data_IF_732173423052
#
_entry.id   IF_732173423052
#
_cell.length_a   1.000
_cell.length_b   1.000
_cell.length_c   1.000
_cell.angle_alpha   90.00
_cell.angle_beta   90.00
_cell.angle_gamma   90.00
#
_symmetry.space_group_name_H-M   'P 1'
#
loop_
_entity.id
_entity.type
_entity.pdbx_description
1 polymer ?
#
# COMPACT_ATOMS: atom_id res chain seq x y z
N UNK A 1 -23.04 22.08 3.21
CA UNK A 1 -21.77 23.44 3.67
C UNK A 1 -20.43 22.81 4.57
N UNK A 2 -19.40 22.61 3.68
CA UNK A 2 -18.11 22.48 4.74
C UNK A 2 -17.58 23.59 5.78
N UNK A 3 -17.40 23.26 6.80
CA UNK A 3 -16.99 24.39 8.17
C UNK A 3 -15.57 24.44 8.47
N UNK A 4 -14.85 25.17 8.67
CA UNK A 4 -13.66 25.49 8.67
C UNK A 4 -13.25 25.67 10.45
N UNK A 5 -12.16 25.03 11.33
CA UNK A 5 -11.68 25.39 12.67
C UNK A 5 -12.36 26.07 13.10
N UNK A 6 -12.02 27.44 12.86
CA UNK A 6 -12.46 28.75 13.49
C UNK A 6 -14.80 28.79 13.26
N UNK A 7 -15.20 28.08 12.65
CA UNK A 7 -16.82 28.05 12.95
C UNK A 7 -16.92 27.08 13.89
N UNK A 8 -16.42 25.68 13.47
CA UNK A 8 -16.35 24.93 14.29
C UNK A 8 -15.98 25.21 15.81
N UNK A 9 -15.07 25.76 16.13
CA UNK A 9 -14.83 26.58 17.27
C UNK A 9 -16.37 27.69 18.01
N UNK A 10 -16.20 28.31 17.02
CA UNK A 10 -17.23 29.22 17.30
C UNK A 10 -18.68 28.51 17.50
N UNK A 11 -18.91 27.31 16.96
CA UNK A 11 -20.44 26.54 17.71
C UNK A 11 -19.85 25.98 19.16
N UNK A 12 -18.97 25.43 19.28
CA UNK A 12 -18.68 24.79 20.62
C UNK A 12 -18.73 25.50 21.85
N UNK A 13 -17.73 27.27 21.24
CA UNK A 13 -17.75 27.99 22.43
C UNK A 13 -19.34 28.25 23.01
N UNK A 14 -20.42 28.52 21.26
CA UNK A 14 -21.80 28.70 21.64
C UNK A 14 -22.61 27.62 22.36
N UNK A 15 -22.32 26.71 22.06
CA UNK A 15 -22.90 25.56 23.06
C UNK A 15 -22.45 25.74 24.28
N UNK A 16 -21.19 25.47 24.68
CA UNK A 16 -20.54 25.72 25.75
C UNK A 16 -20.68 26.98 26.68
N UNK A 17 -21.55 27.77 26.23
CA UNK A 17 -22.10 29.36 26.41
C UNK A 17 -20.65 29.97 27.39
N UNK A 18 -19.71 30.08 26.45
CA UNK A 18 -18.27 30.82 26.65
C UNK A 18 -17.68 31.84 25.74
N UNK A 19 -18.43 32.51 25.21
CA UNK A 19 -18.08 33.35 23.77
C UNK A 19 -17.18 34.40 24.28
N UNK A 20 -16.00 34.47 25.54
CA UNK A 20 -15.22 35.49 26.22
C UNK A 20 -14.24 34.31 26.52
N UNK A 21 -14.00 32.83 25.97
CA UNK A 21 -13.08 32.10 26.45
C UNK A 21 -12.46 31.79 28.26
N UNK A 22 -12.96 32.33 29.15
CA UNK A 22 -13.01 32.63 30.56
C UNK A 22 -13.12 31.01 31.14
N UNK A 23 -13.52 30.18 30.80
CA UNK A 23 -13.86 28.73 31.42
C UNK A 23 -13.05 27.62 30.44
N UNK A 24 -12.54 27.87 29.20
CA UNK A 24 -12.04 27.10 28.07
C UNK A 24 -10.91 27.94 27.37
N UNK A 25 -9.91 27.95 27.25
CA UNK A 25 -8.82 28.53 26.39
C UNK A 25 -9.36 27.89 24.58
N UNK A 26 -9.11 29.21 23.73
CA UNK A 26 -9.02 28.51 22.25
C UNK A 26 -8.32 27.17 22.24
N UNK A 27 -6.86 27.27 22.74
CA UNK A 27 -5.81 25.66 22.46
C UNK A 27 -7.03 24.54 23.21
N UNK A 28 -7.48 24.80 24.07
CA UNK A 28 -8.18 23.80 24.83
C UNK A 28 -9.57 23.20 23.88
N UNK A 29 -9.89 23.82 23.41
CA UNK A 29 -10.73 23.70 22.74
C UNK A 29 -10.68 23.03 21.41
N UNK A 30 -9.60 23.44 20.54
CA UNK A 30 -9.22 22.78 19.69
C UNK A 30 -8.29 21.53 19.82
N UNK A 31 -7.69 21.23 21.09
CA UNK A 31 -7.37 20.03 21.62
C UNK A 31 -8.45 18.83 21.48
N UNK A 32 -9.75 19.52 22.28
CA UNK A 32 -10.89 18.82 22.43
C UNK A 32 -11.81 18.39 21.19
N UNK A 33 -11.40 19.18 20.10
CA UNK A 33 -12.10 18.94 19.15
C UNK A 33 -11.15 17.54 18.19
N UNK A 34 -9.43 17.70 18.45
CA UNK A 34 -9.00 16.81 17.58
C UNK A 34 -9.02 15.53 18.52
N UNK A 35 -9.26 15.68 19.68
CA UNK A 35 -9.65 14.24 20.34
C UNK A 35 -10.99 13.75 19.66
N UNK A 36 -12.24 14.59 19.53
CA UNK A 36 -12.90 14.04 19.43
C UNK A 36 -12.84 13.15 17.27
N UNK A 37 -12.20 13.88 16.41
CA UNK A 37 -11.99 13.45 15.79
C UNK A 37 -10.95 12.35 15.56
N UNK A 38 -9.94 12.29 15.93
CA UNK A 38 -9.51 11.24 16.65
C UNK A 38 -10.62 10.03 17.01
N UNK A 39 -11.32 10.43 18.13
CA UNK A 39 -12.09 9.34 18.43
C UNK A 39 -13.29 8.99 17.45
N UNK A 40 -13.55 9.71 16.40
CA UNK A 40 -15.21 9.93 15.36
C UNK A 40 -14.28 8.89 14.43
N UNK A 41 -12.63 9.32 13.93
CA UNK A 41 -12.06 8.31 12.62
C UNK A 41 -11.81 6.57 13.56
N UNK A 42 -11.77 6.58 15.04
CA UNK A 42 -11.85 5.39 15.66
C UNK A 42 -12.84 4.78 15.20
N UNK A 43 -13.79 5.00 15.55
CA UNK A 43 -14.86 4.83 15.84
C UNK A 43 -15.95 4.46 14.45
N UNK A 44 -15.22 5.18 13.47
CA UNK A 44 -16.23 5.06 12.36
C UNK A 44 -14.97 4.16 11.35
N UNK A 45 -13.53 4.01 11.58
CA UNK A 45 -12.91 2.88 10.68
C UNK A 45 -12.82 3.73 9.73
N UNK A 46 -12.32 5.34 9.26
CA UNK A 46 -12.20 5.85 8.26
C UNK A 46 -12.35 7.33 8.50
N UNK A 47 -11.60 8.29 7.73
CA UNK A 47 -10.84 7.33 6.20
C UNK A 47 -9.89 6.65 6.23
N UNK A 48 -10.13 5.57 4.88
CA UNK A 48 -8.74 4.46 4.97
C UNK A 48 -8.38 4.79 4.43
N UNK A 49 -6.18 4.13 4.47
CA UNK A 49 -5.49 5.12 3.71
C UNK A 49 -4.84 3.37 3.37
N UNK A 50 -4.21 3.34 2.46
CA UNK A 50 -3.43 2.75 1.98
C UNK A 50 -2.10 2.96 1.68
N UNK A 51 -1.00 2.24 2.35
CA UNK A 51 0.71 2.63 2.21
C UNK A 51 0.84 1.40 2.25
N UNK A 52 2.13 1.21 1.25
CA UNK A 52 2.95 0.16 1.22
C UNK A 52 4.51 0.62 2.21
N UNK A 53 4.86 -0.81 2.85
CA UNK A 53 6.00 -0.54 3.18
C UNK A 53 7.12 -1.83 3.20
N UNK A 54 8.06 -1.49 2.31
CA UNK A 54 9.09 -1.95 1.86
C UNK A 54 9.91 -3.03 2.96
N UNK A 55 10.34 -4.30 2.70
CA UNK A 55 10.58 -5.30 3.25
C UNK A 55 12.15 -5.06 3.36
N UNK A 56 12.55 -5.01 4.57
CA UNK A 56 14.30 -5.48 4.45
C UNK A 56 14.46 -6.78 5.33
N UNK A 57 15.58 -7.26 4.93
CA UNK A 57 15.75 -8.29 5.44
C UNK A 57 16.53 -8.80 6.84
N UNK A 58 16.12 -9.30 7.85
CA UNK A 58 16.33 -10.01 8.97
C UNK A 58 15.59 -8.30 9.70
N UNK A 59 14.97 -7.56 9.70
CA UNK A 59 14.35 -6.74 10.38
C UNK A 59 12.67 -6.96 10.53
N UNK A 60 13.14 -6.98 12.20
CA UNK A 60 11.88 -7.57 12.74
C UNK A 60 10.91 -6.91 13.00
N UNK A 61 11.20 -5.47 13.47
CA UNK A 61 10.10 -3.75 13.80
C UNK A 61 10.17 -3.22 12.97
N UNK A 62 9.33 -2.68 12.48
CA UNK A 62 8.85 -1.89 11.57
C UNK A 62 8.24 -0.48 11.85
N UNK A 63 8.26 0.64 11.81
CA UNK A 63 7.59 1.64 11.99
C UNK A 63 6.22 1.99 11.49
N UNK A 64 4.58 2.23 11.92
CA UNK A 64 4.00 2.52 11.20
C UNK A 64 3.84 3.56 10.53
N UNK A 65 3.61 3.63 9.26
CA UNK A 65 3.27 5.11 8.47
C UNK A 65 2.93 6.19 9.15
N UNK A 66 3.37 7.65 9.23
CA UNK A 66 2.63 8.38 9.91
C UNK A 66 1.60 8.82 10.01
N UNK A 67 1.33 8.39 8.85
CA UNK A 67 -0.45 8.82 8.14
C UNK A 67 -1.51 7.85 8.33
N UNK A 68 -0.98 6.91 9.18
CA UNK A 68 -1.30 5.65 9.58
C UNK A 68 -1.84 6.04 10.99
N UNK A 69 -3.01 6.00 11.84
CA UNK A 69 -3.50 5.62 13.08
C UNK A 69 -3.43 4.60 13.65
N UNK A 70 -4.82 3.29 12.81
CA UNK A 70 -4.96 2.23 13.39
C UNK A 70 -4.64 1.40 11.88
N UNK A 71 -3.93 0.53 11.89
CA UNK A 71 -3.38 -0.85 11.29
C UNK A 71 -5.06 -1.57 11.48
N UNK A 72 -5.80 -1.97 9.93
CA UNK A 72 -7.14 -2.46 9.92
C UNK A 72 -6.69 -3.64 9.37
N UNK A 73 -5.95 -4.00 8.12
CA UNK A 73 -5.88 -4.95 7.11
C UNK A 73 -4.22 -5.30 6.78
N UNK A 74 -3.64 -5.85 6.59
CA UNK A 74 -2.29 -6.01 5.86
C UNK A 74 -2.19 -7.00 4.87
N UNK A 75 -1.97 -6.55 3.59
CA UNK A 75 -1.28 -7.71 2.74
C UNK A 75 -0.53 -7.54 1.76
N UNK A 76 0.30 -9.08 0.93
CA UNK A 76 1.34 -8.89 0.44
C UNK A 76 1.00 -8.03 -0.90
N UNK A 77 2.06 -6.94 -0.81
CA UNK A 77 1.93 -6.00 -2.29
C UNK A 77 1.30 -7.16 -3.69
N UNK A 78 0.41 -6.52 -4.51
CA UNK A 78 0.01 -7.02 -5.77
C UNK A 78 -0.67 -8.23 -5.35
N UNK A 79 -0.87 -8.45 -4.44
CA UNK A 79 -1.60 -10.30 -3.78
C UNK A 79 -3.08 -9.72 -3.70
N UNK A 80 -4.01 -10.30 -3.70
CA UNK A 80 -5.29 -10.53 -2.80
C UNK A 80 -5.64 -11.18 -1.47
N UNK A 81 -4.11 -11.59 -1.21
CA UNK A 81 -4.02 -12.30 0.02
C UNK A 81 -3.65 -11.37 1.34
N UNK A 82 -4.27 -11.67 2.01
CA UNK A 82 -4.07 -10.93 3.79
C UNK A 82 -3.65 -11.25 4.39
N UNK A 83 -2.57 -11.06 5.69
CA UNK A 83 -1.85 -11.69 6.62
C UNK A 83 -2.83 -11.00 7.50
N UNK A 84 -2.97 -12.41 8.66
CA UNK A 84 -3.40 -11.75 10.21
C UNK A 84 -2.79 -11.08 10.67
N UNK A 85 -3.16 -10.55 11.28
CA UNK A 85 -3.26 -8.85 12.18
C UNK A 85 -3.08 -9.89 13.71
N UNK A 86 -2.40 -10.43 14.50
CA UNK A 86 -2.38 -11.24 15.88
C UNK A 86 -2.20 -10.02 16.96
N UNK A 87 -2.36 -10.42 18.28
CA UNK A 87 -1.71 -9.93 19.17
C UNK A 87 -0.51 -10.62 19.51
N UNK A 88 0.44 -10.33 20.48
CA UNK A 88 1.96 -10.74 20.70
C UNK A 88 1.24 -12.10 21.67
N UNK A 89 0.25 -11.84 22.62
CA UNK A 89 -0.02 -13.30 23.27
C UNK A 89 -0.69 -14.13 22.82
N UNK A 90 -0.90 -14.24 21.52
CA UNK A 90 -1.61 -15.41 20.66
C UNK A 90 -0.40 -16.24 20.59
N UNK A 91 0.68 -15.56 19.87
CA UNK A 91 1.81 -16.37 19.65
C UNK A 91 2.92 -16.79 21.18
N UNK A 92 2.78 -16.22 21.92
CA UNK A 92 2.80 -16.94 23.52
C UNK A 92 2.38 -17.91 24.20
N UNK A 93 1.18 -17.76 23.84
CA UNK A 93 0.01 -19.32 24.20
C UNK A 93 0.24 -20.47 23.58
N UNK A 94 0.69 -20.16 22.00
CA UNK A 94 0.30 -21.00 20.86
C UNK A 94 1.76 -21.75 20.60
N UNK A 95 1.56 -23.47 20.83
CA UNK A 95 2.70 -24.10 20.22
C UNK A 95 2.43 -24.18 18.83
N UNK A 96 1.19 -24.01 18.17
CA UNK A 96 1.59 -23.99 16.83
C UNK A 96 0.37 -22.78 16.56
N UNK A 97 1.24 -22.17 15.13
CA UNK A 97 0.45 -21.07 14.27
C UNK A 97 -0.30 -21.10 12.69
N UNK A 98 -1.09 -21.22 11.92
CA UNK A 98 -1.33 -21.99 10.83
C UNK A 98 -0.84 -22.79 10.41
N UNK A 99 -0.78 -24.51 11.25
CA UNK A 99 -0.16 -25.32 11.12
C UNK A 99 1.30 -25.67 11.38
N UNK A 100 1.86 -24.52 11.76
CA UNK A 100 3.42 -24.49 11.61
C UNK A 100 3.87 -24.38 13.11
N UNK A 101 4.77 -24.85 13.78
CA UNK A 101 5.30 -24.41 15.48
C UNK A 101 5.52 -23.07 14.93
N UNK A 102 5.28 -22.94 16.80
CA UNK A 102 5.55 -21.80 17.19
C UNK A 102 7.15 -21.88 17.93
N UNK A 103 7.96 -20.96 18.15
CA UNK A 103 9.04 -21.70 19.39
C UNK A 103 8.76 -20.45 20.64
N UNK A 104 8.73 -21.52 21.61
CA UNK A 104 8.80 -20.06 22.68
C UNK A 104 9.29 -18.32 22.79
N UNK A 105 10.58 -18.40 22.22
CA UNK A 105 11.06 -17.46 21.71
C UNK A 105 10.72 -16.99 20.17
N UNK A 106 9.76 -16.82 19.86
CA UNK A 106 9.08 -16.50 18.45
C UNK A 106 9.76 -15.64 17.73
N UNK A 107 9.82 -14.79 19.06
CA UNK A 107 10.62 -13.55 18.51
C UNK A 107 12.17 -13.33 17.91
N UNK A 108 12.58 -13.88 18.01
CA UNK A 108 13.96 -14.49 16.93
C UNK A 108 13.54 -15.62 16.15
N UNK A 109 12.42 -16.24 15.81
CA UNK A 109 11.99 -17.21 14.86
C UNK A 109 11.90 -16.15 13.64
N UNK A 110 13.14 -16.84 12.58
CA UNK A 110 13.42 -16.29 11.27
C UNK A 110 12.41 -17.83 10.34
N UNK A 111 12.33 -17.36 9.51
CA UNK A 111 10.99 -17.42 8.52
C UNK A 111 10.19 -17.09 7.59
N UNK A 112 9.85 -17.65 6.65
CA UNK A 112 8.60 -16.95 5.75
C UNK A 112 7.31 -16.14 6.82
N UNK A 113 7.04 -14.52 6.37
CA UNK A 113 6.40 -14.06 6.88
C UNK A 113 4.90 -15.42 7.18
N UNK A 114 4.08 -15.02 8.32
CA UNK A 114 3.10 -15.98 8.73
C UNK A 114 2.11 -14.85 8.99
N UNK A 115 2.40 -13.88 9.74
CA UNK A 115 1.35 -12.80 10.44
C UNK A 115 2.08 -11.41 11.02
N UNK A 116 1.46 -10.42 10.95
CA UNK A 116 1.70 -9.00 11.44
C UNK A 116 1.12 -8.71 12.85
N UNK A 117 2.56 -8.71 13.57
CA UNK A 117 2.10 -8.89 15.05
C UNK A 117 1.93 -7.57 15.59
N UNK A 118 0.83 -6.47 16.01
CA UNK A 118 0.62 -5.49 16.80
C UNK A 118 0.41 -6.01 18.68
N UNK A 119 1.76 -5.43 19.80
CA UNK A 119 0.98 -5.14 21.34
C UNK A 119 -0.90 -4.58 21.27
N UNK A 120 -1.32 -3.25 20.78
CA UNK A 120 -2.37 -2.67 20.37
C UNK A 120 -2.72 -1.92 18.90
N UNK A 121 -4.11 -1.72 18.64
CA UNK A 121 -3.90 -1.35 17.66
C UNK A 121 -3.54 -0.14 17.36
N UNK A 122 -3.36 0.96 17.80
CA UNK A 122 -2.58 2.14 17.70
C UNK A 122 -0.70 2.71 18.16
N UNK A 123 -0.75 0.86 18.33
CA UNK A 123 0.95 0.84 18.58
C UNK A 123 1.76 1.69 16.95
N UNK A 124 2.61 2.53 17.38
CA UNK A 124 3.85 3.08 16.57
C UNK A 124 4.44 2.05 15.61
N UNK A 125 4.70 0.83 16.26
CA UNK A 125 5.37 0.11 15.64
C UNK A 125 4.29 -0.95 15.44
N UNK A 126 4.68 -1.90 14.23
CA UNK A 126 4.31 -3.79 14.23
C UNK A 126 6.06 -4.55 13.90
N UNK A 127 5.25 -5.67 14.19
CA UNK A 127 6.05 -6.96 13.68
C UNK A 127 6.05 -7.60 13.00
N UNK A 128 6.67 -8.48 12.42
CA UNK A 128 6.24 -9.31 11.29
C UNK A 128 6.77 -10.54 11.56
N UNK A 129 5.67 -11.95 11.57
CA UNK A 129 6.19 -12.66 12.48
C UNK A 129 6.12 -14.07 11.26
N UNK A 130 6.85 -15.10 11.20
CA UNK A 130 8.47 -14.90 11.54
C UNK A 130 9.25 -13.80 11.01
N UNK A 131 10.38 -13.71 10.96
CA UNK A 131 11.19 -12.82 10.80
C UNK A 131 11.89 -13.42 9.32
N UNK A 132 11.79 -12.24 8.60
CA UNK A 132 11.91 -12.27 6.71
C UNK A 132 13.35 -13.14 6.95
N UNK A 133 13.68 -14.39 6.76
CA UNK A 133 15.08 -15.29 6.70
C UNK A 133 16.08 -14.49 4.99
N UNK A 134 16.94 -13.89 5.68
CA UNK A 134 17.94 -14.14 4.50
C UNK A 134 17.32 -11.82 3.36
N UNK A 135 18.40 -12.38 2.38
CA UNK A 135 18.67 -11.27 1.79
C UNK A 135 17.47 -11.50 0.89
N UNK A 136 16.50 -10.38 1.03
CA UNK A 136 15.05 -10.04 0.67
C UNK A 136 15.25 -9.63 -0.95
N UNK A 137 16.30 -10.13 -1.84
CA UNK A 137 16.12 -9.94 -3.16
C UNK A 137 16.39 -10.92 -3.94
N UNK A 138 14.31 -10.50 -4.99
CA UNK A 138 13.75 -11.51 -5.82
C UNK A 138 14.77 -10.78 -6.85
N UNK A 139 15.48 -11.86 -7.34
CA UNK A 139 16.34 -12.04 -8.82
C UNK A 139 15.50 -12.83 -9.73
N UNK A 140 14.67 -11.52 -10.95
CA UNK A 140 14.21 -12.16 -12.09
C UNK A 140 15.25 -12.10 -13.17
N UNK A 141 15.98 -13.42 -13.19
CA UNK A 141 16.71 -13.52 -14.43
C UNK A 141 16.00 -14.42 -15.86
N UNK A 142 16.10 -12.80 -16.39
CA UNK A 142 15.87 -13.40 -17.41
C UNK A 142 16.81 -14.43 -18.45
N UNK A 143 16.84 -15.21 -18.96
CA UNK A 143 17.63 -16.27 -19.76
C UNK A 143 17.13 -15.81 -21.09
N UNK A 144 17.79 -15.71 -22.15
CA UNK A 144 17.80 -15.95 -23.57
C UNK A 144 18.35 -16.80 -24.18
N UNK A 145 17.90 -18.02 -24.65
CA UNK A 145 18.68 -18.97 -25.61
C UNK A 145 18.80 -18.08 -26.97
N UNK A 146 20.04 -17.77 -27.18
CA UNK A 146 20.18 -17.32 -28.84
C UNK A 146 20.41 -18.72 -29.45
N UNK A 147 19.61 -19.40 -30.39
CA UNK A 147 20.63 -20.56 -31.46
C UNK A 147 20.74 -19.85 -32.52
N UNK A 148 22.07 -20.13 -32.18
CA UNK A 148 22.83 -19.95 -33.24
C UNK A 148 23.11 -21.03 -34.57
N UNK A 149 22.56 -21.26 -35.31
CA UNK A 149 22.35 -22.49 -36.26
C UNK A 149 23.61 -22.43 -37.42
N UNK A 150 24.58 -23.39 -36.97
CA UNK A 150 26.05 -23.81 -37.68
C UNK A 150 25.17 -24.42 -39.33
N UNK A 151 26.25 -23.87 -39.69
CA UNK A 151 25.78 -24.76 -41.25
C UNK A 151 26.99 -25.35 -41.76
N UNK A 152 27.02 -26.37 -41.78
CA UNK A 152 28.13 -27.00 -42.33
C UNK A 152 28.20 -27.57 -44.06
N UNK A 153 28.77 -26.08 -44.46
CA UNK A 153 28.98 -26.94 -46.19
C UNK A 153 30.02 -27.20 -46.79
N UNK A 154 30.11 -27.72 -48.15
CA UNK A 154 30.80 -28.65 -49.24
C UNK A 154 32.20 -27.96 -49.31
N UNK A 155 32.37 -26.64 -49.00
CA UNK A 155 33.45 -25.63 -49.29
C UNK A 155 33.18 -24.27 -49.22
N UNK A 156 34.10 -23.55 -48.35
CA UNK A 156 33.88 -22.18 -47.67
C UNK A 156 35.02 -21.36 -48.35
N UNK A 157 35.94 -21.80 -48.82
CA UNK A 157 36.95 -21.10 -49.42
C UNK A 157 36.83 -19.66 -50.18
N UNK A 158 36.03 -19.34 -50.56
CA UNK A 158 35.07 -18.49 -51.47
C UNK A 158 34.89 -17.53 -50.39
N UNK A 159 34.19 -18.06 -49.81
CA UNK A 159 33.51 -17.23 -48.15
C UNK A 159 34.18 -16.30 -47.27
N UNK A 160 33.47 -15.02 -47.10
CA UNK A 160 34.28 -14.14 -45.95
C UNK A 160 33.36 -13.77 -44.84
N UNK A 161 33.74 -13.35 -44.14
CA UNK A 161 33.16 -12.82 -42.97
C UNK A 161 32.33 -11.55 -43.32
N UNK A 162 31.40 -11.10 -42.91
CA UNK A 162 30.39 -10.42 -43.55
C UNK A 162 30.20 -10.48 -44.59
N UNK A 163 30.27 -11.34 -45.20
CA UNK A 163 29.20 -11.63 -46.71
C UNK A 163 27.46 -11.69 -46.48
N UNK A 164 27.01 -11.39 -47.18
CA UNK A 164 25.55 -11.62 -46.26
C UNK A 164 25.78 -13.32 -47.58
N UNK A 165 24.33 -13.96 -46.61
CA UNK A 165 23.71 -15.37 -47.04
C UNK A 165 22.42 -15.14 -47.66
N UNK A 166 21.92 -15.88 -48.36
CA UNK A 166 19.88 -16.13 -48.28
C UNK A 166 19.70 -17.17 -49.07
N UNK A 167 18.60 -17.46 -49.44
CA UNK A 167 17.50 -18.02 -50.40
C UNK A 167 17.32 -19.74 -49.35
N UNK A 168 17.90 -19.89 -48.48
CA UNK A 168 17.34 -21.10 -47.67
C UNK A 168 15.93 -20.72 -46.88
N UNK A 169 14.79 -22.02 -46.51
CA UNK A 169 13.61 -21.33 -46.00
C UNK A 169 14.12 -21.11 -44.82
N UNK A 170 15.23 -21.67 -44.10
CA UNK A 170 15.65 -21.10 -42.57
C UNK A 170 16.35 -20.36 -42.21
N UNK A 171 16.94 -19.52 -43.21
CA UNK A 171 17.59 -18.38 -43.40
C UNK A 171 17.25 -17.30 -44.12
N UNK A 172 16.80 -16.03 -43.24
CA UNK A 172 16.63 -15.18 -43.73
C UNK A 172 17.27 -14.21 -45.31
N UNK A 173 16.79 -13.68 -45.98
CA UNK A 173 17.67 -13.10 -46.92
C UNK A 173 18.58 -11.72 -46.23
N UNK A 174 19.91 -12.26 -46.44
CA UNK A 174 21.17 -11.32 -46.38
C UNK A 174 21.51 -11.07 -45.01
N UNK A 175 21.21 -12.78 -44.41
CA UNK A 175 22.22 -12.87 -43.14
C UNK A 175 23.52 -12.80 -43.36
N UNK A 176 24.23 -12.00 -42.26
CA UNK A 176 25.60 -12.04 -42.47
C UNK A 176 26.42 -13.33 -41.77
N UNK A 177 27.34 -13.71 -42.33
CA UNK A 177 28.68 -14.72 -41.88
C UNK A 177 29.20 -14.09 -40.88
N UNK A 178 29.26 -14.61 -39.72
CA UNK A 178 29.73 -14.15 -38.40
C UNK A 178 31.22 -14.31 -38.14
N UNK A 179 31.37 -15.87 -38.61
CA UNK A 179 32.30 -16.49 -38.39
C UNK A 179 32.87 -17.88 -39.48
N UNK A 180 33.72 -18.17 -40.03
CA UNK A 180 34.04 -18.98 -40.45
C UNK A 180 35.24 -20.25 -39.97
N UNK A 181 34.72 -21.52 -39.67
CA UNK A 181 36.17 -22.22 -39.11
C UNK A 181 36.06 -23.65 -39.88
N UNK A 182 36.96 -23.79 -40.81
CA UNK A 182 36.84 -25.13 -41.82
C UNK A 182 35.98 -24.71 -42.92
N UNK A 183 34.72 -25.63 -43.27
CA UNK A 183 34.11 -26.08 -43.74
C UNK A 183 32.28 -25.47 -42.87
N UNK A 184 32.69 -25.59 -41.84
CA UNK A 184 31.52 -24.69 -40.50
C UNK A 184 31.62 -23.52 -40.79
N UNK A 185 30.04 -22.73 -40.94
CA UNK A 185 30.07 -21.42 -40.99
C UNK A 185 29.24 -21.07 -39.97
N UNK A 186 29.44 -19.90 -39.37
CA UNK A 186 28.12 -19.62 -38.04
C UNK A 186 27.71 -18.24 -38.49
N UNK A 187 26.39 -18.77 -38.72
CA UNK A 187 25.56 -17.21 -39.18
C UNK A 187 24.82 -16.42 -38.07
N UNK A 188 25.09 -14.95 -38.00
CA UNK A 188 24.08 -14.65 -36.74
C UNK A 188 23.10 -14.62 -37.25
N UNK A 189 21.80 -14.87 -36.92
CA UNK A 189 20.75 -14.81 -37.42
C UNK A 189 20.37 -13.96 -36.56
N UNK A 190 19.84 -12.62 -37.00
CA UNK A 190 19.24 -11.15 -36.04
C UNK A 190 17.58 -11.49 -36.14
N UNK A 191 17.28 -12.83 -35.89
CA UNK A 191 15.52 -12.52 -35.69
C UNK A 191 15.08 -11.43 -34.59
N UNK A 192 15.00 -10.67 -35.65
CA UNK A 192 13.25 -9.39 -35.44
C UNK A 192 12.31 -10.27 -35.29
N UNK A 193 11.81 -10.98 -34.15
CA UNK A 193 10.89 -11.94 -34.03
C UNK A 193 9.37 -10.74 -33.87
N UNK A 194 9.12 -10.82 -34.88
CA UNK A 194 7.87 -9.69 -34.90
C UNK A 194 6.16 -10.50 -34.79
N UNK A 195 6.79 -12.24 -34.26
CA UNK A 195 5.89 -12.51 -33.58
C UNK A 195 5.54 -12.91 -32.26
N UNK A 196 4.65 -13.14 -31.99
CA UNK A 196 4.19 -12.75 -30.46
C UNK A 196 5.15 -13.69 -29.59
N UNK A 197 5.72 -13.38 -28.47
CA UNK A 197 6.88 -14.22 -27.73
C UNK A 197 6.11 -15.23 -27.16
N UNK A 198 5.88 -16.29 -27.82
CA UNK A 198 4.85 -17.63 -27.40
C UNK A 198 5.46 -18.49 -26.52
N UNK A 199 5.57 -17.95 -24.57
CA UNK A 199 6.58 -18.58 -23.57
C UNK A 199 7.85 -17.92 -23.67
N UNK A 200 7.95 -16.97 -22.99
CA UNK A 200 8.81 -16.57 -22.02
C UNK A 200 8.37 -17.00 -21.20
N UNK A 201 8.80 -18.26 -20.14
CA UNK A 201 9.02 -18.46 -18.70
C UNK A 201 9.82 -17.60 -18.08
N UNK A 202 8.75 -16.67 -17.62
CA UNK A 202 9.43 -15.80 -16.34
C UNK A 202 9.05 -16.34 -15.41
N UNK A 203 10.28 -17.26 -14.54
CA UNK A 203 10.02 -17.89 -13.73
C UNK A 203 10.42 -16.99 -12.38
N UNK A 204 9.20 -16.31 -11.62
CA UNK A 204 9.43 -15.54 -10.49
C UNK A 204 10.02 -17.16 -9.47
N UNK A 205 11.16 -16.91 -9.00
CA UNK A 205 11.81 -17.11 -8.22
C UNK A 205 11.45 -16.46 -6.71
N UNK A 206 9.98 -16.42 -6.01
CA UNK A 206 9.33 -16.06 -5.05
C UNK A 206 10.23 -16.11 -4.28
N UNK A 207 10.96 -15.77 -3.71
CA UNK A 207 11.85 -15.61 -1.93
C UNK A 207 11.26 -16.46 -1.13
N UNK A 208 11.88 -16.68 -0.33
CA UNK A 208 11.51 -17.64 0.94
C UNK A 208 10.46 -16.61 2.01
N UNK A 209 10.10 -15.60 1.18
CA UNK A 209 9.40 -14.38 2.54
C UNK A 209 8.07 -14.36 2.77
N UNK A 210 7.81 -15.09 1.91
CA UNK A 210 6.12 -15.43 2.80
C UNK A 210 5.86 -16.69 2.64
N UNK A 211 5.00 -17.27 3.64
CA UNK A 211 4.51 -18.88 3.90
C UNK A 211 3.90 -19.30 2.48
N UNK A 212 3.92 -20.49 1.92
CA UNK A 212 3.05 -20.87 0.78
C UNK A 212 1.50 -20.97 0.45
N UNK A 213 1.24 -20.69 2.11
CA UNK A 213 -0.06 -20.12 2.49
C UNK A 213 -0.37 -18.96 1.85
N UNK A 214 -0.07 -17.71 2.15
CA UNK A 214 0.54 -16.88 1.27
C UNK A 214 0.20 -16.61 0.12
N UNK A 215 1.76 -17.55 -0.61
CA UNK A 215 1.31 -17.55 -1.96
C UNK A 215 0.55 -18.54 -2.64
N UNK A 216 -0.61 -19.29 -2.23
CA UNK A 216 -1.70 -19.62 -3.23
C UNK A 216 -2.20 -18.50 -4.49
N UNK A 217 -2.06 -18.20 -5.53
CA UNK A 217 -2.63 -17.33 -6.18
C UNK A 217 -3.73 -18.30 -6.88
N UNK A 218 -4.76 -17.49 -6.94
CA UNK A 218 -5.86 -18.19 -7.63
C UNK A 218 -5.26 -18.53 -9.16
N UNK A 219 -5.88 -19.65 -9.78
CA UNK A 219 -5.11 -19.85 -11.34
C UNK A 219 -5.91 -19.07 -12.26
N UNK A 220 -6.44 -18.14 -11.89
CA UNK A 220 -7.46 -17.16 -13.32
C UNK A 220 -6.74 -15.74 -13.75
N UNK A 221 -5.74 -15.47 -13.23
CA UNK A 221 -5.28 -13.65 -12.81
C UNK A 221 -3.83 -13.47 -13.58
N UNK A 222 -4.00 -14.05 -14.71
CA UNK A 222 -2.10 -13.96 -15.37
C UNK A 222 -2.13 -12.68 -16.28
N UNK A 223 -3.05 -11.86 -16.93
CA UNK A 223 -3.77 -10.98 -17.24
C UNK A 223 -3.52 -9.50 -16.66
N UNK A 224 -3.11 -9.18 -15.50
CA UNK A 224 -3.73 -8.24 -15.18
C UNK A 224 -1.97 -7.33 -14.47
N UNK A 225 -0.88 -7.70 -14.69
CA UNK A 225 0.27 -6.97 -14.10
C UNK A 225 0.25 -6.00 -15.14
N UNK A 226 -0.69 -5.00 -15.47
CA UNK A 226 -0.26 -3.46 -15.70
C UNK A 226 0.84 -2.60 -15.44
N UNK A 227 1.75 -2.52 -15.58
CA UNK A 227 2.98 -1.49 -15.16
C UNK A 227 3.97 -1.87 -15.54
N UNK A 228 4.92 -3.20 -15.56
CA UNK A 228 6.10 -4.02 -15.85
C UNK A 228 5.65 -3.48 -18.09
N UNK A 229 6.23 -2.30 -18.39
CA UNK A 229 6.32 -2.80 -19.93
C UNK A 229 8.28 -2.96 -19.93
N UNK A 230 7.80 -4.12 -20.35
CA UNK A 230 9.22 -4.79 -20.89
C UNK A 230 9.53 -3.94 -21.74
N UNK A 231 10.68 -2.96 -22.09
CA UNK A 231 11.16 -2.06 -22.91
C UNK A 231 11.94 -3.01 -23.92
N UNK A 232 11.23 -3.50 -24.98
CA UNK A 232 11.86 -4.08 -26.36
C UNK A 232 12.48 -3.02 -27.10
N UNK A 233 13.49 -3.16 -26.58
CA UNK A 233 15.47 -2.02 -27.03
C UNK A 233 15.60 -3.22 -28.45
N UNK A 234 15.46 -2.90 -29.80
CA UNK A 234 15.49 -3.35 -31.09
C UNK A 234 17.44 -3.09 -31.53
N UNK A 235 18.32 -4.07 -30.41
CA UNK A 235 19.75 -4.30 -30.97
C UNK A 235 20.61 -4.59 -29.34
N UNK A 236 20.10 -5.12 -28.58
CA UNK A 236 21.37 -5.82 -27.00
C UNK A 236 20.61 -6.83 -26.50
N UNK A 237 21.47 -7.48 -26.39
CA UNK A 237 21.41 -8.71 -24.69
C UNK A 237 21.35 -7.85 -23.63
N UNK A 238 20.18 -7.66 -22.98
CA UNK A 238 19.85 -7.37 -21.34
C UNK A 238 19.97 -8.27 -21.16
N UNK A 239 21.26 -8.38 -20.19
CA UNK A 239 21.41 -8.86 -18.59
C UNK A 239 20.87 -7.65 -17.72
N UNK A 240 19.41 -7.40 -17.45
CA UNK A 240 19.03 -6.91 -16.67
C UNK A 240 18.80 -7.27 -15.22
N UNK A 241 19.30 -7.03 -14.44
CA UNK A 241 18.40 -7.61 -12.91
C UNK A 241 17.29 -6.45 -12.07
N UNK A 242 16.60 -6.98 -12.59
CA UNK A 242 15.35 -6.11 -11.80
C UNK A 242 15.26 -7.05 -10.01
N UNK A 243 15.43 -5.88 -9.14
CA UNK A 243 15.37 -5.80 -7.86
C UNK A 243 13.82 -5.55 -7.47
N UNK A 244 13.14 -6.99 -6.76
CA UNK A 244 11.95 -5.94 -6.40
C UNK A 244 12.07 -6.45 -5.17
N UNK A 245 12.09 -5.17 -4.54
CA UNK A 245 11.84 -5.46 -2.94
C UNK A 245 10.21 -5.86 -2.99
N UNK A 246 10.11 -7.01 -1.88
CA UNK A 246 9.08 -6.81 -1.27
C UNK A 246 8.11 -6.29 -0.39
N UNK A 247 7.39 -5.81 -0.26
CA UNK A 247 6.50 -4.70 0.23
C UNK A 247 5.01 -5.66 0.74
N UNK A 248 5.00 -5.12 2.24
CA UNK A 248 3.43 -5.02 2.81
C UNK A 248 2.39 -3.90 2.51
N UNK A 249 1.57 -4.21 2.02
CA UNK A 249 0.78 -3.08 1.70
C UNK A 249 -0.31 -3.00 3.28
N UNK A 250 -0.09 -2.24 3.86
CA UNK A 250 -0.98 -1.44 5.05
C UNK A 250 -2.12 -0.69 4.37
N UNK A 251 -3.36 -1.11 5.00
CA UNK A 251 -4.34 -0.30 5.35
C UNK A 251 -5.10 -0.24 6.59
N UNK A 252 -5.17 0.96 6.47
CA UNK A 252 -5.60 1.78 7.95
C UNK A 252 -6.04 2.71 8.19
N UNK A 253 -6.76 2.96 9.35
CA UNK A 253 -7.19 4.35 9.67
C UNK A 253 -6.39 5.77 9.40
N UNK A 254 -6.72 6.84 8.62
CA UNK A 254 -6.08 7.66 8.55
C UNK A 254 -5.84 8.80 9.91
N UNK A 255 -4.55 8.60 10.29
CA UNK A 255 -4.15 10.02 11.21
C UNK A 255 -4.74 11.20 11.35
N UNK A 256 -5.83 11.34 11.33
CA UNK A 256 -5.71 12.82 11.44
C UNK A 256 -4.99 14.18 11.38
N UNK A 257 -4.71 15.10 10.38
CA UNK A 257 -3.79 15.65 10.78
C UNK A 257 -4.05 16.93 11.26
N UNK A 258 -3.35 17.12 12.93
CA UNK A 258 -3.73 18.29 13.52
C UNK A 258 -3.23 19.42 13.00
N UNK A 259 -2.17 19.45 12.38
CA UNK A 259 -1.70 21.46 11.52
C UNK A 259 -3.18 21.51 10.29
N UNK A 260 -3.67 20.65 9.71
CA UNK A 260 -4.74 20.69 8.64
C UNK A 260 -5.91 21.22 9.27
N UNK A 261 -6.29 21.47 10.57
CA UNK A 261 -6.74 22.27 11.04
C UNK A 261 -6.65 23.64 11.17
N UNK A 262 -5.27 23.60 10.82
CA UNK A 262 -4.63 25.00 11.64
C UNK A 262 -4.99 26.00 10.32
N UNK A 263 -5.49 27.34 10.26
CA UNK A 263 -5.76 28.26 9.16
C UNK A 263 -4.34 28.46 9.31
N UNK A 264 -4.49 27.91 7.50
CA UNK A 264 -3.30 28.40 7.25
C UNK A 264 -3.12 29.88 6.25
N UNK A 265 -2.56 30.51 7.77
CA UNK A 265 -2.00 32.02 7.24
C UNK A 265 -0.84 32.49 6.46
N UNK A 266 -0.39 31.62 6.05
CA UNK A 266 0.56 31.90 4.84
C UNK A 266 1.28 30.91 3.83
N UNK A 267 0.55 30.26 3.08
CA UNK A 267 0.82 29.73 2.01
C UNK A 267 -0.16 30.25 0.75
N UNK A 268 0.63 31.23 0.01
CA UNK A 268 0.06 32.17 -0.85
C UNK A 268 -0.23 31.78 -2.48
N UNK A 269 -1.80 30.71 -2.63
CA UNK A 269 -1.69 30.57 -3.96
C UNK A 269 -2.82 28.77 -3.90
N UNK A 270 -3.11 28.68 -2.84
CA UNK A 270 -3.82 27.67 -2.83
C UNK A 270 -5.30 27.38 -1.68
N UNK A 271 -6.11 27.10 -2.01
CA UNK A 271 -7.30 27.16 -1.26
C UNK A 271 -6.81 25.54 -0.16
N UNK A 272 -5.86 25.55 0.51
CA UNK A 272 -5.88 24.01 1.06
C UNK A 272 -6.62 24.28 2.63
N UNK A 273 -8.11 24.44 2.63
CA UNK A 273 -8.62 24.16 3.83
C UNK A 273 -9.48 22.98 4.09
N UNK A 274 -9.32 22.12 4.97
CA UNK A 274 -9.63 20.53 5.07
C UNK A 274 -11.14 20.85 5.17
N UNK A 275 -11.88 20.41 3.88
CA UNK A 275 -13.42 20.74 3.86
C UNK A 275 -13.81 19.19 4.37
N UNK A 276 -14.41 19.63 5.87
CA UNK A 276 -15.15 18.20 6.73
C UNK A 276 -16.69 18.48 6.01
N UNK A 277 -17.00 17.05 6.25
CA UNK A 277 -18.66 16.97 5.95
C UNK A 277 -19.67 17.33 6.83
N UNK A 278 -20.49 17.99 6.20
CA UNK A 278 -21.59 18.42 7.39
C UNK A 278 -21.91 18.03 8.31
N UNK A 279 -22.13 16.15 8.32
CA UNK A 279 -22.19 15.63 9.36
C UNK A 279 -20.72 15.16 10.48
N UNK A 280 -19.89 15.12 9.84
CA UNK A 280 -18.57 14.98 10.59
C UNK A 280 -18.42 16.39 11.65
N UNK A 281 -19.17 17.74 11.15
CA UNK A 281 -19.09 19.07 12.20
C UNK A 281 -20.14 18.53 13.14
N UNK A 282 -21.41 18.03 13.78
CA UNK A 282 -21.91 18.01 14.58
C UNK A 282 -21.19 16.99 15.12
N UNK A 283 -20.91 15.77 14.93
CA UNK A 283 -20.07 14.70 15.80
C UNK A 283 -18.92 15.67 16.77
N UNK A 284 -18.13 16.25 15.80
CA UNK A 284 -17.35 17.25 16.27
C UNK A 284 -17.35 17.89 17.28
N UNK A 285 -18.40 18.73 17.05
CA UNK A 285 -18.97 20.10 17.93
C UNK A 285 -19.34 19.10 19.31
N UNK A 286 -20.41 17.97 18.76
CA UNK A 286 -20.93 17.31 19.72
C UNK A 286 -19.72 16.88 20.87
N UNK A 287 -18.55 15.95 20.17
CA UNK A 287 -17.95 15.53 20.99
C UNK A 287 -16.67 16.64 21.96
N UNK A 288 -16.42 17.43 21.46
CA UNK A 288 -15.51 18.41 21.90
C UNK A 288 -16.18 19.22 23.27
N UNK A 289 -17.75 19.52 23.08
CA UNK A 289 -18.28 19.81 23.95
C UNK A 289 -18.65 18.62 25.65
N UNK A 290 -18.69 17.71 24.88
CA UNK A 290 -18.70 16.39 25.62
C UNK A 290 -17.56 15.99 26.32
N UNK A 291 -15.90 16.33 26.12
CA UNK A 291 -15.27 16.55 26.88
C UNK A 291 -14.61 17.83 27.62
N UNK A 292 -15.40 18.93 26.93
CA UNK A 292 -15.11 20.42 27.99
C UNK A 292 -15.92 20.12 29.11
N UNK A 293 -17.38 19.15 29.29
CA UNK A 293 -18.12 19.09 30.36
C UNK A 293 -16.91 18.21 31.23
N UNK A 294 -16.65 16.91 30.65
CA UNK A 294 -15.62 15.78 31.21
C UNK A 294 -14.50 16.40 31.97
N UNK A 295 -14.19 17.97 32.03
CA UNK A 295 -12.87 18.20 32.36
C UNK A 295 -13.43 18.95 33.92
N UNK A 296 -14.53 19.55 33.86
CA UNK A 296 -15.01 20.05 34.67
C UNK A 296 -15.27 19.67 35.96
N UNK A 297 -15.41 18.23 35.95
CA UNK A 297 -15.82 16.96 37.28
C UNK A 297 -16.84 17.38 38.24
N UNK A 298 -17.96 18.64 37.66
CA UNK A 298 -19.25 18.63 38.57
C UNK A 298 -20.45 17.88 38.19
N UNK A 299 -20.88 17.34 39.17
CA UNK A 299 -21.82 16.31 39.31
C UNK A 299 -23.10 16.32 37.89
N UNK A 300 -23.52 17.71 37.78
CA UNK A 300 -24.30 18.55 36.92
C UNK A 300 -23.52 18.46 35.42
N UNK A 301 -22.66 18.66 35.25
CA UNK A 301 -21.68 18.28 34.06
C UNK A 301 -21.64 17.47 33.44
N UNK A 302 -21.13 15.96 34.58
CA UNK A 302 -21.31 14.55 34.16
C UNK A 302 -22.58 14.11 33.07
N UNK A 303 -23.43 14.43 33.62
CA UNK A 303 -25.25 14.28 33.14
C UNK A 303 -25.60 15.31 31.86
N UNK A 304 -24.96 16.62 31.54
CA UNK A 304 -24.49 16.90 30.30
C UNK A 304 -23.90 16.36 29.48
N UNK A 305 -22.28 15.99 29.94
CA UNK A 305 -21.61 15.33 28.86
C UNK A 305 -21.76 14.09 28.11
N UNK A 306 -23.08 13.44 29.44
CA UNK A 306 -23.54 11.91 28.79
C UNK A 306 -24.41 11.85 27.96
N UNK A 307 -25.28 13.53 27.89
CA UNK A 307 -26.30 13.66 26.80
C UNK A 307 -25.65 14.25 25.49
N UNK A 308 -24.37 14.72 25.69
CA UNK A 308 -23.50 15.13 24.40
C UNK A 308 -23.22 13.32 23.59
N UNK A 309 -22.48 12.98 24.74
CA UNK A 309 -21.78 11.68 24.26
C UNK A 309 -22.96 10.38 23.06
N UNK A 310 -24.63 10.57 23.88
CA UNK A 310 -25.30 9.84 23.30
C UNK A 310 -25.80 10.51 21.86
N UNK A 311 -25.09 11.66 21.66
CA UNK A 311 -25.54 12.88 20.09
C UNK A 311 -24.41 12.17 19.34
N UNK A 312 -23.50 12.46 19.92
CA UNK A 312 -21.66 12.16 19.34
C UNK A 312 -22.14 10.61 18.54
N UNK A 313 -22.25 9.73 19.40
CA UNK A 313 -22.74 8.14 19.11
C UNK A 313 -23.43 8.26 18.22
N UNK A 314 -24.35 8.53 18.24
CA UNK A 314 -25.89 8.85 17.16
C UNK A 314 -25.19 9.44 15.44
N UNK A 315 -24.41 10.37 15.84
CA UNK A 315 -24.14 10.55 14.09
C UNK A 315 -22.82 9.55 13.64
N UNK A 316 -22.00 9.17 14.98
CA UNK A 316 -20.89 8.04 14.44
C UNK A 316 -21.66 7.19 14.02
N UNK A 317 -22.70 6.37 14.20
CA UNK A 317 -23.60 5.16 14.17
C UNK A 317 -23.95 5.93 12.61
N UNK A 318 -24.71 6.91 12.61
CA UNK A 318 -25.47 7.34 11.25
C UNK A 318 -24.16 7.40 9.66
N UNK A 319 -23.13 8.29 10.85
CA UNK A 319 -21.89 8.14 9.12
C UNK A 319 -21.49 6.54 9.17
N UNK A 320 -21.42 5.64 9.59
CA UNK A 320 -21.49 3.66 9.56
C UNK A 320 -22.08 3.26 8.98
N UNK A 321 -23.66 3.55 8.90
CA UNK A 321 -24.73 3.02 8.09
C UNK A 321 -24.47 4.12 6.79
N UNK A 322 -24.03 5.20 6.64
CA UNK A 322 -24.56 5.61 5.06
C UNK A 322 -23.39 5.20 4.34
N UNK A 323 -22.42 4.94 5.29
CA UNK A 323 -21.48 4.42 4.24
C UNK A 323 -21.11 2.97 3.58
N UNK A 324 -21.95 2.02 4.14
CA UNK A 324 -23.11 1.14 3.53
C UNK A 324 -23.96 1.41 2.43
N UNK A 325 -24.04 2.45 2.05
CA UNK A 325 -25.28 2.72 0.99
C UNK A 325 -24.50 3.78 0.07
N UNK A 326 -22.63 4.49 0.60
CA UNK A 326 -22.06 4.38 -0.23
C UNK A 326 -22.00 3.11 -1.58
N UNK A 327 -22.37 3.41 -2.75
CA UNK A 327 -21.70 2.24 -3.89
C UNK A 327 -20.36 1.67 -4.14
N UNK A 328 -19.90 1.73 -3.08
CA UNK A 328 -18.24 1.39 -3.02
C UNK A 328 -17.99 -0.18 -2.85
N UNK A 329 -18.71 -0.20 -1.67
CA UNK A 329 -18.62 -2.09 -1.47
C UNK A 329 -19.27 -3.23 -2.66
N UNK A 330 -19.73 -2.55 -3.78
CA UNK A 330 -20.81 -3.27 -4.51
C UNK A 330 -19.94 -3.89 -5.61
N UNK A 331 -18.84 -2.90 -6.11
CA UNK A 331 -18.32 -3.48 -7.33
C UNK A 331 -16.77 -3.04 -7.31
N UNK A 332 -15.91 -3.89 -7.71
CA UNK A 332 -14.38 -3.99 -7.54
C UNK A 332 -14.46 -2.93 -9.06
N UNK A 333 -13.79 -1.66 -9.19
CA UNK A 333 -12.61 -0.91 -10.04
C UNK A 333 -13.71 0.33 -10.20
N UNK A 334 -12.71 1.80 -9.77
CA UNK A 334 -12.70 2.79 -9.91
C UNK A 334 -14.32 3.58 -9.22
N UNK A 335 -14.96 4.31 -8.36
CA UNK A 335 -14.30 5.44 -8.71
C UNK A 335 -14.71 6.61 -6.80
N UNK A 336 -13.30 7.11 -6.42
CA UNK A 336 -12.88 7.81 -5.69
C UNK A 336 -13.85 8.57 -5.14
N UNK A 337 -14.72 8.91 -3.99
CA UNK A 337 -14.78 9.84 -3.09
C UNK A 337 -14.11 10.23 -2.17
N UNK A 338 -12.44 10.82 -2.68
CA UNK A 338 -11.99 11.73 -2.10
C UNK A 338 -12.26 12.52 -1.58
N UNK A 339 -11.84 13.24 -0.78
CA UNK A 339 -11.72 14.75 -0.52
C UNK A 339 -11.38 15.30 -1.76
N UNK A 340 -12.14 15.87 -2.29
CA UNK A 340 -11.72 16.98 -4.49
C UNK A 340 -11.55 17.68 -3.71
N UNK A 341 -9.91 18.07 -3.94
CA UNK A 341 -9.71 19.57 -4.49
C UNK A 341 -10.03 19.76 -5.36
N UNK A 342 -11.32 20.98 -6.02
CA UNK A 342 -11.60 21.35 -7.03
C UNK A 342 -10.76 22.86 -7.66
N UNK A 343 -9.76 22.07 -8.36
CA UNK A 343 -8.81 23.54 -8.99
C UNK A 343 -10.25 24.20 -10.13
N UNK A 344 -10.77 25.15 -9.64
CA UNK A 344 -11.28 25.76 -10.92
C UNK A 344 -10.20 26.33 -11.78
N UNK A 345 -9.86 25.94 -12.83
CA UNK A 345 -9.11 26.78 -14.15
C UNK A 345 -9.93 28.73 -14.36
N UNK A 346 -9.31 29.33 -14.03
CA UNK A 346 -9.52 30.79 -14.48
C UNK A 346 -8.40 30.94 -15.20
#
# INVERSE_FOLDING_TARGET
MSLNLGQLRTRVERLLQDTDNRRWTDAEINDYIFDAQHEFVRLTGYPLLTTNVDLQGLVAEYDVPTDLMDIQRARVRNRAVEIPIISPTVLDESSTFLNESVDADWRSQTGPIRAVVLDHQSASKFRLFPIPAGNIVSTVTASFNATTTDIVVSDASDLTVGMYVGGNSNIPEKTAIASISGTTITLTKTTTNTGAVSNASITFVSSNVFSNYLLQVPSTDVDAISGTDILYDSGGFFQGTIVVLPSIELQGTKNPPRDALQTLANVAGGTDVPIIGSRFHEALVFGAVERAYLKENELRNVQKSGAFRERFLQFVAEARREEHENRIRRVGGANRVRMKVSRRWV
#
